data_IF_775435050911
#
_entry.id   IF_775435050911
#
_cell.length_a   1.000
_cell.length_b   1.000
_cell.length_c   1.000
_cell.angle_alpha   90.00
_cell.angle_beta   90.00
_cell.angle_gamma   90.00
#
_symmetry.space_group_name_H-M   'P 1'
#
loop_
_entity.id
_entity.type
_entity.pdbx_description
1 polymer ?
#
# COMPACT_ATOMS: atom_id res chain seq x y z
N UNK A 1 -75.35 1.74 -51.06
CA UNK A 1 -75.97 2.07 -50.23
C UNK A 1 -75.08 1.53 -48.75
N UNK A 2 -74.08 2.54 -48.23
CA UNK A 2 -73.35 2.77 -47.27
C UNK A 2 -74.23 2.14 -45.76
N UNK A 3 -74.20 1.33 -44.94
CA UNK A 3 -74.49 0.74 -43.97
C UNK A 3 -73.81 1.35 -42.94
N UNK A 4 -73.24 2.58 -42.62
CA UNK A 4 -72.12 2.71 -41.61
C UNK A 4 -73.11 2.70 -40.41
N UNK A 5 -72.89 1.09 -39.69
CA UNK A 5 -72.96 0.79 -38.61
C UNK A 5 -72.24 1.50 -37.47
N UNK A 6 -73.11 2.71 -37.10
CA UNK A 6 -72.78 3.30 -35.86
C UNK A 6 -72.03 2.46 -34.73
N UNK A 7 -71.22 1.82 -34.08
CA UNK A 7 -71.18 0.87 -32.86
C UNK A 7 -71.37 1.60 -31.84
N UNK A 8 -72.00 0.68 -30.69
CA UNK A 8 -73.00 1.10 -29.83
C UNK A 8 -71.91 1.16 -28.48
N UNK A 9 -72.05 2.04 -27.64
CA UNK A 9 -71.14 3.10 -26.73
C UNK A 9 -70.09 1.64 -25.63
N UNK A 10 -70.79 0.20 -25.74
CA UNK A 10 -70.87 -0.98 -24.61
C UNK A 10 -69.46 -1.46 -25.45
N UNK A 11 -69.46 -1.31 -26.62
CA UNK A 11 -68.30 -2.14 -27.81
C UNK A 11 -67.07 -1.50 -27.51
N UNK A 12 -67.35 0.46 -27.58
CA UNK A 12 -65.95 0.87 -27.07
C UNK A 12 -65.68 0.67 -26.00
N UNK A 13 -65.55 0.90 -25.18
CA UNK A 13 -66.04 0.42 -23.81
C UNK A 13 -65.38 -1.01 -23.45
N UNK A 14 -65.32 -1.99 -23.98
CA UNK A 14 -64.85 -3.31 -24.03
C UNK A 14 -64.02 -2.87 -24.83
N UNK A 15 -63.54 -2.51 -26.30
CA UNK A 15 -62.28 -2.40 -26.58
C UNK A 15 -61.04 -1.38 -25.82
N UNK A 16 -61.03 -0.49 -25.25
CA UNK A 16 -60.54 0.41 -24.11
C UNK A 16 -59.90 -0.61 -22.80
N UNK A 17 -61.09 -1.52 -22.92
CA UNK A 17 -60.63 -2.32 -21.46
C UNK A 17 -60.31 -3.25 -22.01
N UNK A 18 -59.72 -3.66 -23.15
CA UNK A 18 -59.13 -4.79 -23.46
C UNK A 18 -57.68 -3.91 -23.82
N UNK A 19 -57.58 -2.79 -24.63
CA UNK A 19 -56.79 -2.65 -25.11
C UNK A 19 -55.86 -2.08 -24.20
N UNK A 20 -55.84 -1.61 -22.69
CA UNK A 20 -55.39 -0.51 -21.72
C UNK A 20 -54.40 -1.66 -20.97
N UNK A 21 -54.87 -2.62 -20.48
CA UNK A 21 -53.89 -3.63 -20.24
C UNK A 21 -52.99 -4.02 -21.02
N UNK A 22 -53.45 -4.74 -22.23
CA UNK A 22 -51.61 -4.48 -23.26
C UNK A 22 -51.06 -3.52 -23.67
N UNK A 23 -51.52 -2.42 -23.46
CA UNK A 23 -50.70 -0.97 -23.97
C UNK A 23 -49.39 -1.01 -22.50
N UNK A 24 -50.73 -1.32 -21.02
CA UNK A 24 -49.30 -1.23 -20.33
C UNK A 24 -48.57 -2.48 -19.77
N UNK A 25 -48.75 -3.54 -20.55
CA UNK A 25 -47.90 -4.76 -20.65
C UNK A 25 -46.64 -4.68 -21.41
N UNK A 26 -47.35 -3.95 -22.97
CA UNK A 26 -45.94 -3.29 -23.98
C UNK A 26 -45.11 -1.89 -23.59
N UNK A 27 -46.02 -1.39 -22.36
CA UNK A 27 -44.75 -0.02 -21.60
C UNK A 27 -43.90 -0.64 -20.55
N UNK A 28 -44.22 -1.56 -19.97
CA UNK A 28 -43.87 -2.74 -18.91
C UNK A 28 -42.80 -3.39 -19.57
N UNK A 29 -43.06 -4.10 -20.59
CA UNK A 29 -41.77 -4.60 -21.64
C UNK A 29 -40.91 -3.65 -22.38
N UNK A 30 -41.24 -2.32 -22.84
CA UNK A 30 -40.45 -1.79 -23.39
C UNK A 30 -39.49 -0.63 -22.01
N UNK A 31 -40.09 -0.85 -20.98
CA UNK A 31 -39.46 0.06 -19.95
C UNK A 31 -38.39 -1.31 -19.08
N UNK A 32 -39.05 -2.36 -19.11
CA UNK A 32 -37.79 -3.76 -18.45
C UNK A 32 -36.56 -3.99 -19.38
N UNK A 33 -37.21 -3.60 -21.31
CA UNK A 33 -36.05 -3.64 -22.04
C UNK A 33 -35.08 -3.01 -22.26
N UNK A 34 -35.45 -1.57 -21.89
CA UNK A 34 -34.98 -0.54 -21.74
C UNK A 34 -33.74 -0.33 -20.57
N UNK A 35 -34.26 -0.90 -19.19
CA UNK A 35 -33.28 -1.03 -17.89
C UNK A 35 -32.12 -2.36 -18.16
N UNK A 36 -33.03 -2.99 -19.26
CA UNK A 36 -31.95 -4.07 -19.26
C UNK A 36 -31.03 -3.77 -20.43
N UNK A 37 -31.20 -3.18 -21.43
CA UNK A 37 -29.92 -2.56 -22.08
C UNK A 37 -28.81 -1.78 -21.67
N UNK A 38 -30.04 -0.77 -20.94
CA UNK A 38 -28.62 0.02 -20.24
C UNK A 38 -27.78 -0.40 -19.45
N UNK A 39 -28.43 -1.91 -18.38
CA UNK A 39 -27.40 -2.64 -17.60
C UNK A 39 -26.63 -3.19 -18.47
N UNK A 40 -26.36 -3.67 -19.50
CA UNK A 40 -25.70 -4.24 -20.56
C UNK A 40 -25.09 -3.65 -21.28
N UNK A 41 -24.90 -2.20 -21.01
CA UNK A 41 -23.86 -0.88 -21.39
C UNK A 41 -22.78 -0.96 -20.57
N UNK A 42 -22.89 -1.42 -19.26
CA UNK A 42 -21.69 -1.51 -18.13
C UNK A 42 -20.89 -2.44 -18.28
N UNK A 43 -19.56 -2.14 -18.11
CA UNK A 43 -18.43 -3.29 -18.04
C UNK A 43 -18.63 -4.82 -16.84
N UNK A 44 -18.65 -5.36 -17.23
CA UNK A 44 -18.25 -6.59 -16.52
C UNK A 44 -17.14 -6.74 -15.70
N UNK A 45 -17.43 -7.42 -14.25
CA UNK A 45 -16.31 -7.35 -13.64
C UNK A 45 -15.17 -8.33 -13.55
N UNK A 46 -15.35 -9.43 -14.47
CA UNK A 46 -14.91 -10.81 -15.16
C UNK A 46 -13.16 -10.23 -16.02
N UNK A 47 -13.19 -8.80 -16.44
CA UNK A 47 -11.93 -7.93 -16.93
C UNK A 47 -10.73 -8.23 -15.83
N UNK A 48 -9.65 -9.46 -16.57
CA UNK A 48 -8.49 -10.08 -15.98
C UNK A 48 -7.66 -8.51 -15.00
N UNK A 49 -8.06 -7.50 -15.68
CA UNK A 49 -7.21 -6.29 -15.12
C UNK A 49 -7.74 -5.58 -13.78
N UNK A 50 -9.18 -5.73 -13.59
CA UNK A 50 -9.70 -4.99 -12.46
C UNK A 50 -9.15 -5.78 -11.41
N UNK A 51 -9.65 -7.28 -11.23
CA UNK A 51 -9.26 -8.88 -10.95
C UNK A 51 -8.11 -8.26 -10.46
N UNK A 52 -7.11 -8.05 -11.11
CA UNK A 52 -5.22 -8.11 -10.56
C UNK A 52 -5.33 -7.09 -10.02
N UNK A 53 -6.00 -5.63 -10.31
CA UNK A 53 -5.47 -4.38 -9.33
C UNK A 53 -6.23 -4.75 -8.04
N UNK A 54 -7.70 -5.06 -8.72
CA UNK A 54 -8.31 -5.44 -6.24
C UNK A 54 -7.75 -6.20 -5.39
N UNK A 55 -6.81 -7.45 -5.94
CA UNK A 55 -6.55 -8.56 -4.91
C UNK A 55 -4.85 -7.74 -4.69
N UNK A 56 -3.62 -6.94 -5.98
CA UNK A 56 -2.45 -6.99 -6.22
C UNK A 56 -2.44 -5.39 -5.02
N UNK A 57 -3.52 -4.51 -5.64
CA UNK A 57 -3.14 -2.95 -4.96
C UNK A 57 -3.10 -2.79 -3.12
N UNK A 58 -3.99 -3.75 -2.56
CA UNK A 58 -3.68 -3.76 -1.44
C UNK A 58 -3.49 -4.90 -0.82
N UNK A 59 -2.28 -5.73 -1.03
CA UNK A 59 -1.12 -6.42 -0.92
C UNK A 59 0.34 -6.09 -1.45
N UNK A 60 0.01 -4.97 -1.80
CA UNK A 60 1.51 -4.05 -2.35
C UNK A 60 1.56 -3.16 -1.04
N UNK A 61 0.74 -2.53 -0.96
CA UNK A 61 0.08 -1.22 0.02
C UNK A 61 1.05 -1.87 1.20
N UNK A 62 0.19 -3.41 1.67
CA UNK A 62 0.32 -4.09 2.95
C UNK A 62 2.16 -4.35 3.02
N UNK A 63 2.40 -4.69 2.04
CA UNK A 63 4.23 -5.08 1.89
C UNK A 63 4.74 -3.98 2.17
N UNK A 64 4.72 -2.77 1.70
CA UNK A 64 5.12 -1.12 1.90
C UNK A 64 5.22 -1.10 3.31
N UNK A 65 3.92 -0.94 3.93
CA UNK A 65 4.05 -0.85 5.25
C UNK A 65 4.22 -1.95 6.04
N UNK A 66 4.41 -3.21 6.47
CA UNK A 66 4.98 -4.11 6.92
C UNK A 66 6.22 -3.89 6.82
N UNK A 67 7.68 -3.83 5.37
CA UNK A 67 8.54 -3.91 5.50
C UNK A 67 9.19 -2.52 5.78
N UNK A 68 9.10 -1.81 6.01
CA UNK A 68 9.63 -0.55 6.29
C UNK A 68 8.78 0.46 7.42
N UNK A 69 7.99 -0.10 8.01
CA UNK A 69 7.66 -0.09 9.59
C UNK A 69 8.98 0.52 10.59
N UNK A 70 9.70 -0.12 10.78
CA UNK A 70 10.63 0.42 11.54
C UNK A 70 11.60 1.38 11.18
N UNK A 71 11.93 1.91 9.63
CA UNK A 71 12.32 3.22 9.56
C UNK A 71 11.17 4.32 9.90
N UNK A 72 9.68 4.23 9.37
CA UNK A 72 9.00 5.07 9.50
C UNK A 72 7.69 4.48 10.26
N UNK A 73 7.53 5.52 11.57
CA UNK A 73 6.63 4.38 12.38
C UNK A 73 4.75 5.15 12.39
N UNK A 74 5.07 6.14 11.31
CA UNK A 74 3.67 6.92 11.01
C UNK A 74 3.11 6.08 9.29
N UNK A 75 3.99 5.66 8.84
CA UNK A 75 3.38 4.72 7.63
C UNK A 75 2.09 4.01 8.10
N UNK A 76 1.56 3.69 8.95
CA UNK A 76 0.34 2.58 9.19
C UNK A 76 -1.11 3.82 9.25
N UNK A 77 -0.75 4.79 9.63
CA UNK A 77 -1.26 5.51 9.89
C UNK A 77 -1.77 6.32 8.07
N UNK A 78 -1.16 6.61 7.86
CA UNK A 78 -1.33 6.91 6.14
C UNK A 78 -2.13 5.82 5.44
N UNK A 79 -1.37 4.86 5.21
CA UNK A 79 -2.02 3.60 4.72
C UNK A 79 -3.52 3.07 5.69
N UNK A 80 -3.77 3.62 6.78
CA UNK A 80 -5.13 3.65 7.32
C UNK A 80 -6.09 4.75 6.61
N UNK A 81 -5.70 5.95 6.62
CA UNK A 81 -6.45 6.53 5.65
C UNK A 81 -6.66 6.57 4.10
N UNK A 82 -5.33 5.89 3.48
CA UNK A 82 -5.31 5.07 1.95
C UNK A 82 -6.85 4.01 2.26
N UNK A 83 -6.67 3.52 3.54
CA UNK A 83 -7.66 2.28 3.25
C UNK A 83 -9.23 2.68 3.22
N UNK A 84 -9.16 4.03 3.88
CA UNK A 84 -10.68 4.38 4.36
C UNK A 84 -11.29 5.42 3.29
N UNK A 85 -10.57 6.05 2.01
CA UNK A 85 -10.46 6.22 0.85
C UNK A 85 -10.97 5.26 -0.11
N UNK A 86 -10.15 4.06 -0.46
CA UNK A 86 -10.27 3.14 -1.08
C UNK A 86 -11.33 2.84 -0.98
N UNK A 87 -11.82 2.17 0.31
CA UNK A 87 -13.20 1.28 0.33
C UNK A 87 -14.46 2.27 -0.03
N UNK A 88 -14.57 3.27 -0.46
CA UNK A 88 -15.56 4.82 -0.25
C UNK A 88 -15.47 4.63 -2.06
N UNK A 89 -14.47 4.82 -2.54
CA UNK A 89 -14.00 4.54 -4.13
C UNK A 89 -14.24 3.13 -4.72
N UNK A 90 -13.88 2.43 -4.21
CA UNK A 90 -14.13 1.02 -4.87
C UNK A 90 -15.67 0.38 -4.65
N UNK A 91 -16.57 1.23 -3.32
CA UNK A 91 -17.70 1.20 -3.51
C UNK A 91 -18.48 2.23 -4.35
N UNK A 92 -17.98 3.18 -4.99
CA UNK A 92 -18.82 3.91 -6.03
C UNK A 92 -18.40 3.65 -7.16
N UNK A 93 -17.54 2.63 -7.40
CA UNK A 93 -16.99 2.00 -8.73
C UNK A 93 -17.60 1.34 -9.11
N UNK A 94 -17.92 -0.32 -7.97
CA UNK A 94 -18.46 -1.47 -7.97
C UNK A 94 -20.60 -1.03 -7.86
N UNK A 95 -20.91 0.75 -7.86
CA UNK A 95 -22.71 0.92 -7.96
C UNK A 95 -22.56 1.86 -9.12
N UNK A 96 -21.49 2.31 -9.68
CA UNK A 96 -22.28 3.31 -10.56
C UNK A 96 -21.02 2.96 -12.34
N UNK A 97 -20.08 2.57 -11.58
CA UNK A 97 -19.01 1.76 -13.06
C UNK A 97 -18.81 0.22 -13.50
N UNK A 98 -19.54 -0.45 -12.63
CA UNK A 98 -19.56 -1.97 -13.05
C UNK A 98 -21.13 -2.18 -12.90
N UNK A 99 -21.17 -3.31 -14.11
CA UNK A 99 -22.81 -4.19 -13.90
C UNK A 99 -22.49 -5.30 -12.81
N UNK A 100 -23.69 -5.17 -12.27
CA UNK A 100 -23.63 -6.60 -10.70
C UNK A 100 -23.54 -7.32 -10.90
N UNK A 101 -22.19 -8.19 -10.40
CA UNK A 101 -21.74 -9.35 -10.21
C UNK A 101 -23.19 -11.07 -10.15
N UNK A 102 -22.91 -11.76 -10.37
CA UNK A 102 -23.70 -12.83 -9.39
C UNK A 102 -23.00 -13.28 -8.35
N UNK A 103 -23.58 -13.28 -7.28
CA UNK A 103 -23.30 -14.13 -5.75
C UNK A 103 -22.66 -15.48 -6.24
N UNK A 104 -21.41 -15.53 -5.74
CA UNK A 104 -20.80 -16.47 -5.45
C UNK A 104 -20.21 -16.72 -4.43
N UNK A 105 -20.87 -17.79 -2.90
CA UNK A 105 -20.08 -18.18 -1.69
C UNK A 105 -19.04 -18.63 -1.42
N UNK A 106 -17.85 -18.21 -1.29
CA UNK A 106 -16.38 -18.44 -1.15
C UNK A 106 -15.87 -18.08 0.02
N UNK A 107 -15.06 -19.67 0.80
CA UNK A 107 -14.84 -20.24 2.00
C UNK A 107 -13.88 -19.12 2.49
N UNK A 108 -12.98 -18.86 1.79
CA UNK A 108 -11.63 -18.11 2.01
C UNK A 108 -10.90 -17.24 0.64
N UNK A 109 -10.27 -15.89 1.17
CA UNK A 109 -9.93 -15.25 -0.01
C UNK A 109 -8.89 -15.90 -0.58
N UNK A 110 -8.65 -17.43 -0.47
CA UNK A 110 -7.52 -18.42 -1.29
C UNK A 110 -6.30 -18.38 -1.40
N UNK A 111 -5.51 -18.45 -3.02
CA UNK A 111 -4.01 -18.73 -2.08
C UNK A 111 -3.50 -16.81 -2.21
N UNK A 112 -4.06 -15.94 -1.92
CA UNK A 112 -3.58 -14.62 -1.21
C UNK A 112 -3.22 -14.85 0.53
N UNK A 113 -3.98 -15.82 1.10
CA UNK A 113 -3.49 -15.82 2.41
C UNK A 113 -2.59 -16.16 2.48
N UNK A 114 -1.94 -17.47 1.41
CA UNK A 114 -0.87 -18.05 1.89
C UNK A 114 0.37 -16.71 1.14
N UNK A 115 0.07 -16.00 0.72
CA UNK A 115 0.88 -14.73 0.27
C UNK A 115 1.30 -13.45 1.03
N UNK A 116 -0.10 -13.35 1.81
CA UNK A 116 -0.08 -12.91 3.19
C UNK A 116 0.70 -13.27 4.01
N UNK A 117 0.59 -13.88 4.54
CA UNK A 117 1.61 -15.01 5.53
C UNK A 117 2.99 -14.87 5.09
N UNK A 118 3.57 -15.08 4.06
CA UNK A 118 4.74 -15.48 3.63
C UNK A 118 5.54 -13.58 3.53
N UNK A 119 4.60 -12.77 3.30
CA UNK A 119 5.28 -11.20 2.71
C UNK A 119 5.15 -11.24 4.76
N UNK A 120 3.88 -11.83 5.48
CA UNK A 120 4.43 -10.89 7.37
C UNK A 120 5.88 -11.68 7.63
N UNK A 121 5.78 -12.88 7.52
CA UNK A 121 7.30 -13.83 7.94
C UNK A 121 8.22 -13.00 7.23
N UNK A 122 8.24 -12.72 5.77
CA UNK A 122 9.68 -12.02 5.58
C UNK A 122 9.76 -10.42 6.17
N UNK A 123 8.46 -9.33 6.51
CA UNK A 123 8.66 -8.45 6.88
C UNK A 123 9.07 -8.46 8.17
N UNK A 124 8.85 -9.59 9.01
CA UNK A 124 9.86 -9.46 10.52
C UNK A 124 11.33 -10.28 10.03
N UNK A 125 11.75 -10.78 9.05
CA UNK A 125 13.18 -10.86 8.73
C UNK A 125 13.65 -9.56 8.44
N UNK A 126 13.40 -8.43 7.54
CA UNK A 126 13.59 -7.09 6.88
C UNK A 126 13.95 -6.24 7.73
N UNK A 127 12.78 -6.10 8.90
CA UNK A 127 12.89 -5.31 9.97
C UNK A 127 14.08 -5.32 11.10
N UNK A 128 13.94 -6.85 11.23
CA UNK A 128 15.21 -7.18 12.41
C UNK A 128 16.28 -6.95 11.68
N UNK A 129 16.84 -7.42 10.06
CA UNK A 129 17.92 -6.87 9.53
C UNK A 129 17.91 -5.18 9.48
N UNK A 130 17.17 -4.61 9.30
CA UNK A 130 16.65 -3.24 9.45
C UNK A 130 18.02 -2.37 10.60
N UNK A 131 16.96 -3.03 11.91
CA UNK A 131 17.17 -2.61 13.38
C UNK A 131 18.98 -3.19 13.28
N UNK A 132 19.24 -4.57 12.88
CA UNK A 132 20.52 -5.03 12.97
C UNK A 132 22.17 -3.93 12.50
N UNK A 133 21.38 -3.45 11.57
CA UNK A 133 22.74 -2.87 10.25
C UNK A 133 22.46 -1.58 9.95
N UNK A 134 21.33 -0.92 10.28
CA UNK A 134 21.21 0.45 9.85
C UNK A 134 20.64 1.23 10.88
N UNK A 135 20.51 0.53 12.43
CA UNK A 135 20.09 1.29 13.33
C UNK A 135 21.21 1.55 14.17
N UNK A 136 21.47 2.75 14.95
CA UNK A 136 22.18 3.67 15.90
C UNK A 136 21.88 2.65 17.57
N UNK A 137 20.86 2.12 17.23
CA UNK A 137 20.25 1.36 18.87
C UNK A 137 21.31 0.31 19.12
N UNK A 138 22.12 -0.54 18.24
CA UNK A 138 22.76 -1.49 18.86
C UNK A 138 24.15 -1.00 19.26
N UNK A 139 24.98 0.16 18.69
CA UNK A 139 26.42 0.76 18.82
C UNK A 139 26.43 1.01 19.99
N UNK A 140 24.73 2.22 20.50
CA UNK A 140 24.97 2.67 21.84
C UNK A 140 24.71 1.65 22.75
N UNK A 141 23.70 0.68 22.68
CA UNK A 141 23.11 -0.57 23.48
C UNK A 141 24.63 -1.25 23.92
N UNK A 142 25.43 -1.33 22.99
CA UNK A 142 26.89 -1.69 23.13
C UNK A 142 27.68 -0.82 24.42
N UNK A 143 27.77 0.24 24.05
CA UNK A 143 28.44 1.31 24.90
C UNK A 143 28.02 1.44 25.97
N UNK A 144 26.96 1.59 26.01
CA UNK A 144 26.11 1.62 27.79
C UNK A 144 26.50 0.36 28.58
N UNK A 145 26.21 -0.70 27.55
CA UNK A 145 26.45 -2.24 28.32
C UNK A 145 28.03 -2.49 29.07
N UNK A 146 29.26 -2.01 27.62
CA UNK A 146 30.40 -2.82 27.67
C UNK A 146 31.49 -1.52 28.59
N UNK A 147 31.46 -0.55 27.38
CA UNK A 147 32.06 0.71 27.60
C UNK A 147 31.47 1.64 28.61
N UNK A 148 30.91 2.18 29.22
CA UNK A 148 30.12 3.13 30.18
C UNK A 148 30.53 2.37 31.54
N UNK A 149 30.82 3.53 32.67
CA UNK A 149 31.05 3.16 33.28
C UNK A 149 29.47 3.48 34.59
N UNK A 150 28.93 4.04 33.98
CA UNK A 150 27.79 4.68 34.51
C UNK A 150 26.64 4.25 33.83
N UNK A 151 26.61 3.51 33.21
CA UNK A 151 25.45 3.31 32.10
C UNK A 151 24.66 3.87 31.56
N UNK A 152 25.43 5.84 30.55
CA UNK A 152 24.81 7.46 30.80
C UNK A 152 25.42 7.21 29.32
N UNK A 153 25.32 8.02 27.90
CA UNK A 153 25.81 7.51 27.09
C UNK A 153 26.92 8.45 27.00
N UNK A 154 27.31 9.45 28.17
CA UNK A 154 28.44 10.26 28.59
C UNK A 154 29.70 9.42 27.60
N UNK A 155 29.85 10.90 26.60
CA UNK A 155 31.42 10.36 25.89
C UNK A 155 31.20 9.55 24.77
N UNK A 156 29.75 8.90 24.35
CA UNK A 156 29.91 8.18 23.63
C UNK A 156 30.04 8.49 21.96
N UNK A 157 30.00 9.94 21.62
CA UNK A 157 30.76 10.62 20.09
C UNK A 157 31.87 10.17 20.62
N UNK A 158 32.59 10.76 21.24
CA UNK A 158 34.12 10.82 21.45
C UNK A 158 34.99 10.04 21.42
N UNK A 159 34.26 8.34 21.85
CA UNK A 159 34.63 7.00 21.65
C UNK A 159 33.78 6.45 20.52
N UNK A 160 32.53 6.89 19.97
CA UNK A 160 32.60 6.43 18.61
C UNK A 160 33.08 6.82 17.11
N UNK A 161 33.90 7.29 17.49
CA UNK A 161 35.01 8.49 16.52
C UNK A 161 35.91 7.83 16.32
N UNK A 162 36.71 7.37 15.06
CA UNK A 162 37.77 6.69 14.94
C UNK A 162 38.78 8.35 14.82
N UNK A 163 39.90 8.29 14.96
CA UNK A 163 40.88 9.54 15.01
C UNK A 163 41.93 9.22 13.45
N UNK A 164 41.79 9.97 13.14
CA UNK A 164 42.69 9.87 11.18
C UNK A 164 44.09 11.10 11.99
N UNK A 165 45.15 10.74 11.43
CA UNK A 165 46.16 11.91 11.35
C UNK A 165 46.35 12.52 10.19
N UNK A 166 46.17 13.94 9.44
CA UNK A 166 46.12 14.08 8.68
C UNK A 166 47.43 14.37 7.44
N UNK A 167 48.35 13.43 8.80
CA UNK A 167 49.84 13.24 7.65
C UNK A 167 49.93 11.71 7.17
N UNK A 168 48.90 11.24 7.24
CA UNK A 168 49.17 9.78 6.68
C UNK A 168 48.22 9.33 5.41
N UNK A 169 47.64 11.26 4.63
CA UNK A 169 47.12 10.97 3.44
C UNK A 169 48.64 10.79 2.04
N UNK A 170 48.12 9.53 1.89
CA UNK A 170 48.94 9.50 0.72
C UNK A 170 48.79 10.91 -0.20
N UNK A 171 49.67 11.66 -1.10
CA UNK A 171 49.80 12.58 -1.78
C UNK A 171 48.68 12.84 -2.99
N UNK A 172 48.27 11.76 -3.24
CA UNK A 172 46.96 11.73 -4.62
C UNK A 172 46.06 12.03 -3.79
N UNK A 173 45.64 11.75 -2.46
CA UNK A 173 44.33 11.85 -2.04
C UNK A 173 44.61 13.36 -0.97
N UNK A 174 45.13 13.87 -0.78
CA UNK A 174 45.24 14.78 0.05
C UNK A 174 44.56 16.05 -0.01
N UNK A 175 43.94 17.15 0.63
CA UNK A 175 43.06 17.80 0.19
C UNK A 175 44.24 19.20 -0.39
N UNK A 176 43.25 19.86 -1.32
CA UNK A 176 44.28 20.86 -2.10
C UNK A 176 44.43 22.06 -0.80
N UNK A 177 43.49 22.49 0.13
CA UNK A 177 43.29 22.61 1.26
C UNK A 177 43.17 22.21 1.97
N UNK A 178 44.55 22.01 3.91
CA UNK A 178 44.37 21.47 4.65
C UNK A 178 44.28 22.43 5.87
N UNK A 179 43.83 23.74 5.52
CA UNK A 179 43.28 24.64 6.32
C UNK A 179 42.13 25.12 6.68
N UNK A 180 41.31 24.05 7.84
CA UNK A 180 40.41 24.95 8.06
C UNK A 180 40.31 25.90 8.37
N UNK A 181 39.78 26.94 7.31
CA UNK A 181 40.32 28.70 7.64
C UNK A 181 41.71 28.71 7.89
N UNK A 182 42.17 29.28 8.93
CA UNK A 182 43.14 29.71 9.79
C UNK A 182 43.96 28.87 9.91
N UNK A 183 43.39 28.07 10.68
CA UNK A 183 43.74 26.75 11.89
C UNK A 183 44.62 24.99 10.80
N UNK A 184 45.85 24.77 11.13
CA UNK A 184 46.13 23.70 10.30
C UNK A 184 45.64 22.76 11.27
N UNK A 185 44.86 21.86 10.37
CA UNK A 185 44.46 20.48 11.51
C UNK A 185 45.18 19.37 11.37
N UNK A 186 46.11 18.82 12.28
CA UNK A 186 46.71 17.80 12.21
C UNK A 186 45.87 16.34 12.82
N UNK A 187 44.62 16.60 13.11
CA UNK A 187 43.81 15.12 13.60
C UNK A 187 42.42 15.50 12.80
N UNK A 188 41.73 14.51 12.36
CA UNK A 188 40.62 14.28 11.73
C UNK A 188 39.77 13.17 12.98
N UNK A 189 38.41 13.79 12.72
CA UNK A 189 37.83 12.77 13.50
C UNK A 189 36.68 12.06 12.42
N UNK A 190 36.22 10.81 12.14
CA UNK A 190 35.34 10.46 11.19
C UNK A 190 34.44 9.15 12.09
N UNK A 191 33.31 9.33 11.39
CA UNK A 191 32.72 8.17 11.91
C UNK A 191 32.74 6.87 10.92
N UNK A 192 33.97 5.68 11.04
CA UNK A 192 33.92 4.92 10.27
C UNK A 192 33.56 3.71 11.37
N UNK A 193 32.45 2.87 10.58
CA UNK A 193 31.85 1.48 11.05
C UNK A 193 33.15 0.81 11.58
N UNK A 194 34.29 0.76 11.50
CA UNK A 194 34.85 -0.44 11.05
C UNK A 194 35.29 -0.96 12.31
N UNK A 195 35.55 0.09 13.15
CA UNK A 195 35.40 -0.55 14.88
C UNK A 195 34.46 -1.59 14.76
N UNK A 196 33.08 -1.40 14.70
CA UNK A 196 31.90 -2.32 14.48
C UNK A 196 31.93 -3.27 13.81
N UNK A 197 32.62 -3.65 13.03
CA UNK A 197 32.89 -4.75 12.55
C UNK A 197 33.62 -5.53 13.12
N UNK A 198 34.69 -4.97 14.04
CA UNK A 198 35.64 -6.30 14.94
C UNK A 198 35.23 -6.83 15.92
N UNK A 199 33.92 -6.02 16.82
CA UNK A 199 32.87 -6.45 17.33
C UNK A 199 32.42 -7.29 17.13
N UNK A 200 31.68 -7.30 16.04
CA UNK A 200 30.36 -8.36 15.34
C UNK A 200 31.30 -9.55 15.30
N UNK A 201 32.39 -9.69 14.44
CA UNK A 201 33.28 -10.85 14.15
C UNK A 201 33.75 -11.64 15.38
N UNK A 202 34.07 -10.68 16.80
CA UNK A 202 34.98 -11.27 17.58
C UNK A 202 34.23 -11.88 18.91
N UNK A 203 32.70 -11.57 18.29
CA UNK A 203 31.51 -12.29 19.64
C UNK A 203 30.62 -13.57 18.88
N UNK A 204 31.36 -14.23 17.81
CA UNK A 204 30.87 -15.27 16.92
C UNK A 204 32.35 -16.24 16.50
N UNK A 205 33.50 -15.86 17.46
CA UNK A 205 34.60 -17.34 17.52
C UNK A 205 34.95 -17.13 19.16
#
# INVERSE_FOLDING_TARGET
>A
MELILKPSPKDVLLHLSIMWPLASLCLLSISIVADCTQHYSFPQLIHPKLFSFLYFSPVIQFGFVTLFVAAFPLAPLFALLNNIVEIRLDAYKYVTQLRRPLSARVPNIGAWQAILKGLSVFAVISNAFMIAYTSDFIPRLVYIFVTSKNRTLDGYIDNSLSLFNTSDFSDEVRPEEPLLGNFNVTLCRYAEELQHAQMKVGLWF
#
